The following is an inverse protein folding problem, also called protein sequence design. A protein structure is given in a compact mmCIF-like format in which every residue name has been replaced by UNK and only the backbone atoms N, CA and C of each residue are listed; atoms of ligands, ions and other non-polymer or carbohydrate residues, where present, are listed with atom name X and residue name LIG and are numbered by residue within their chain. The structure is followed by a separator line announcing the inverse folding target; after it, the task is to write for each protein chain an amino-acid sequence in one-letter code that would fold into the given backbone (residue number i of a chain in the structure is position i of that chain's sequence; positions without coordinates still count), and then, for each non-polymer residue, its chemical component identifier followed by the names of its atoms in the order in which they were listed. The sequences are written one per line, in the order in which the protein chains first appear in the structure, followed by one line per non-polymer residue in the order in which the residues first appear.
data_IF_299872414566
#
_entry.id   IF_299872414566
#
_cell.length_a   1.000
_cell.length_b   1.000
_cell.length_c   1.000
_cell.angle_alpha   90.00
_cell.angle_beta   90.00
_cell.angle_gamma   90.00
#
_symmetry.space_group_name_H-M   'P 1'
#
loop_
_entity.id
_entity.type
_entity.pdbx_description
1 polymer ?
#
# COMPACT_ATOMS: atom_id res chain seq x y z
N UNK A 1 34.85 -26.41 41.46
CA UNK A 1 33.74 -27.57 41.85
C UNK A 1 32.51 -26.83 42.97
N UNK A 2 31.36 -26.70 42.11
CA UNK A 2 30.21 -26.98 43.01
C UNK A 2 29.13 -26.63 42.03
N UNK A 3 28.15 -28.27 41.59
CA UNK A 3 27.51 -28.39 40.52
C UNK A 3 26.47 -27.64 40.74
N UNK A 4 25.00 -26.93 40.18
CA UNK A 4 24.23 -26.65 39.93
C UNK A 4 23.42 -27.65 39.66
N UNK A 5 22.02 -28.58 40.76
CA UNK A 5 21.08 -29.52 40.15
C UNK A 5 19.92 -28.79 39.83
N UNK A 6 19.78 -29.34 38.27
CA UNK A 6 18.38 -28.87 37.12
C UNK A 6 17.68 -29.91 38.50
N UNK A 7 16.54 -29.30 38.90
CA UNK A 7 15.21 -30.07 39.31
C UNK A 7 14.02 -30.25 37.73
N UNK A 8 14.04 -31.25 37.46
CA UNK A 8 13.03 -32.17 36.52
C UNK A 8 11.61 -32.43 37.37
N UNK A 9 10.94 -31.42 36.99
CA UNK A 9 9.43 -31.90 36.94
C UNK A 9 8.65 -33.20 36.40
N UNK A 10 8.14 -34.01 37.13
CA UNK A 10 7.50 -35.16 35.70
C UNK A 10 6.28 -34.72 36.27
N UNK A 11 5.71 -35.06 34.67
CA UNK A 11 4.31 -35.03 34.69
C UNK A 11 3.38 -36.12 34.81
N UNK A 12 3.67 -36.71 35.95
CA UNK A 12 2.95 -37.81 36.46
C UNK A 12 2.40 -38.08 37.60
N UNK A 13 1.97 -36.95 38.15
CA UNK A 13 1.83 -37.39 39.40
C UNK A 13 0.42 -36.50 40.08
N UNK A 14 -0.49 -35.76 39.18
CA UNK A 14 -1.49 -34.93 39.02
C UNK A 14 -3.04 -35.57 38.99
N UNK A 15 -3.31 -36.92 38.87
CA UNK A 15 -4.26 -37.78 38.85
C UNK A 15 -4.35 -38.91 39.80
N UNK A 16 -4.57 -37.84 40.77
CA UNK A 16 -5.10 -38.69 42.03
C UNK A 16 -5.55 -38.14 43.30
N UNK A 17 -6.88 -37.67 43.58
CA UNK A 17 -7.02 -37.43 44.77
C UNK A 17 -8.80 -36.90 44.44
N UNK A 18 -9.86 -37.05 44.51
CA UNK A 18 -10.48 -37.26 44.99
C UNK A 18 -12.08 -38.03 44.68
N UNK A 19 -12.53 -39.10 45.32
CA UNK A 19 -13.62 -39.56 45.54
C UNK A 19 -14.65 -39.75 46.89
N UNK A 20 -15.89 -38.86 46.65
CA UNK A 20 -16.06 -38.27 47.99
C UNK A 20 -17.83 -37.56 47.97
N UNK A 21 -18.73 -38.53 47.19
CA UNK A 21 -19.98 -38.54 47.63
C UNK A 21 -20.59 -37.40 47.76
N UNK A 22 -21.82 -36.62 47.01
CA UNK A 22 -23.40 -36.80 47.03
C UNK A 22 -23.42 -35.45 47.35
N UNK A 23 -24.62 -34.76 46.80
CA UNK A 23 -25.65 -34.31 46.63
C UNK A 23 -26.83 -33.98 45.44
N UNK A 24 -27.40 -34.68 44.83
CA UNK A 24 -28.30 -34.19 43.71
C UNK A 24 -29.14 -33.01 44.13
N UNK A 25 -28.73 -32.25 43.41
CA UNK A 25 -29.69 -30.87 42.99
C UNK A 25 -29.95 -30.80 41.37
N UNK A 26 -30.84 -30.78 40.87
CA UNK A 26 -31.66 -30.99 39.83
C UNK A 26 -31.68 -29.10 39.83
N UNK A 27 -30.84 -28.59 38.73
CA UNK A 27 -31.17 -27.52 37.78
C UNK A 27 -31.53 -27.72 36.83
N UNK A 28 -32.64 -26.99 36.22
CA UNK A 28 -32.93 -27.16 34.79
C UNK A 28 -31.79 -26.81 34.27
N UNK A 29 -31.41 -27.68 32.89
CA UNK A 29 -30.68 -27.85 31.83
C UNK A 29 -30.96 -26.64 31.49
N UNK A 30 -30.84 -25.03 31.76
CA UNK A 30 -30.61 -23.70 30.52
C UNK A 30 -29.35 -24.54 29.48
N UNK A 31 -30.09 -24.93 28.19
CA UNK A 31 -29.39 -25.06 27.01
C UNK A 31 -28.96 -23.90 26.42
N UNK A 32 -27.56 -22.71 26.82
CA UNK A 32 -27.47 -22.20 26.71
C UNK A 32 -25.50 -22.87 25.55
N UNK A 33 -25.85 -23.32 24.41
CA UNK A 33 -24.46 -24.01 24.15
C UNK A 33 -24.77 -22.61 23.15
N UNK A 34 -24.19 -21.73 23.69
CA UNK A 34 -23.22 -20.69 23.27
C UNK A 34 -21.99 -21.01 22.63
N UNK A 35 -22.14 -21.97 21.72
CA UNK A 35 -20.75 -21.54 21.07
C UNK A 35 -20.33 -20.50 20.80
N UNK A 36 -19.37 -19.99 21.97
CA UNK A 36 -17.96 -19.22 21.48
C UNK A 36 -17.72 -19.47 20.17
N UNK A 37 -18.48 -18.97 19.08
CA UNK A 37 -18.07 -18.82 17.67
C UNK A 37 -16.86 -18.18 17.81
N UNK A 38 -15.50 -18.32 18.15
CA UNK A 38 -14.36 -17.79 17.59
C UNK A 38 -14.71 -16.61 15.98
N UNK A 39 -14.58 -15.59 16.37
CA UNK A 39 -14.98 -14.66 15.74
C UNK A 39 -14.09 -14.71 14.90
N UNK A 40 -13.75 -15.21 13.58
CA UNK A 40 -12.65 -15.07 13.09
C UNK A 40 -13.05 -14.00 12.37
N UNK A 41 -12.08 -12.66 12.57
CA UNK A 41 -12.34 -11.67 12.13
C UNK A 41 -12.03 -11.70 10.41
N UNK A 42 -13.38 -11.81 9.57
CA UNK A 42 -12.89 -11.68 8.15
C UNK A 42 -12.02 -10.66 7.97
N UNK A 43 -11.10 -11.06 6.99
CA UNK A 43 -10.10 -10.08 6.36
C UNK A 43 -10.99 -9.02 5.48
N UNK A 44 -10.63 -7.22 5.89
CA UNK A 44 -11.64 -6.53 5.59
C UNK A 44 -10.93 -5.62 4.40
N UNK A 45 -11.49 -5.42 3.34
CA UNK A 45 -10.41 -4.36 2.35
C UNK A 45 -11.58 -2.96 2.05
N UNK A 46 -9.94 -2.54 2.54
CA UNK A 46 -10.28 -0.77 3.01
C UNK A 46 -9.76 -0.20 1.30
N UNK A 47 -10.69 1.17 1.14
CA UNK A 47 -10.45 1.57 0.00
C UNK A 47 -10.86 3.14 0.05
N UNK A 48 -10.37 3.81 -0.81
CA UNK A 48 -11.23 4.71 -1.04
C UNK A 48 -12.22 4.56 -2.69
N UNK A 49 -13.29 5.43 -2.47
CA UNK A 49 -14.23 5.45 -3.61
C UNK A 49 -15.15 6.53 -3.95
N UNK A 50 -15.35 6.80 -5.49
CA UNK A 50 -16.26 7.82 -5.74
C UNK A 50 -17.80 7.42 -6.35
N UNK A 51 -18.57 8.34 -6.15
CA UNK A 51 -19.81 7.77 -6.51
C UNK A 51 -20.41 8.36 -7.62
N UNK A 52 -21.45 7.94 -8.62
CA UNK A 52 -21.57 8.48 -9.89
C UNK A 52 -22.02 10.06 -10.10
N UNK A 53 -22.46 10.52 -8.42
CA UNK A 53 -22.82 12.33 -7.55
C UNK A 53 -21.77 12.79 -7.77
N UNK A 54 -20.18 12.30 -7.58
CA UNK A 54 -18.66 12.74 -7.53
C UNK A 54 -18.79 12.98 -5.82
N UNK A 55 -19.46 12.17 -4.75
CA UNK A 55 -18.95 12.07 -3.05
C UNK A 55 -17.94 11.37 -3.37
N UNK A 56 -17.40 11.70 -2.17
CA UNK A 56 -16.08 11.09 -1.84
C UNK A 56 -16.61 10.05 -0.80
N UNK A 57 -16.04 8.52 -0.81
CA UNK A 57 -16.39 7.73 0.43
C UNK A 57 -14.61 6.53 0.93
N UNK A 58 -14.47 6.95 2.50
CA UNK A 58 -13.77 6.29 2.68
C UNK A 58 -14.84 4.54 2.70
N UNK A 59 -14.10 3.49 2.95
CA UNK A 59 -15.28 2.60 2.79
C UNK A 59 -14.17 1.26 3.15
N UNK A 60 -14.73 0.38 3.60
CA UNK A 60 -14.38 -0.95 4.64
C UNK A 60 -15.45 -1.77 3.77
N UNK A 61 -15.39 -3.28 3.39
CA UNK A 61 -16.30 -4.03 3.01
C UNK A 61 -15.31 -5.48 2.80
N UNK A 62 -15.93 -6.81 3.77
CA UNK A 62 -15.56 -7.70 3.63
C UNK A 62 -15.66 -8.59 2.80
N UNK A 63 -14.66 -9.93 2.17
CA UNK A 63 -14.82 -10.12 0.40
C UNK A 63 -15.45 -10.67 -0.11
N UNK A 64 -16.73 -11.07 1.23
CA UNK A 64 -18.33 -11.46 0.26
C UNK A 64 -18.98 -10.22 0.24
N UNK A 65 -18.55 -9.40 -0.05
CA UNK A 65 -19.68 -7.77 -0.39
C UNK A 65 -20.17 -7.61 0.79
N UNK A 66 -19.99 -8.05 2.07
CA UNK A 66 -20.46 -7.19 3.01
C UNK A 66 -20.40 -5.73 3.61
N UNK A 67 -20.67 -5.11 3.55
CA UNK A 67 -20.46 -3.30 3.62
C UNK A 67 -19.89 -3.23 5.05
N UNK A 68 -18.98 -2.83 6.12
CA UNK A 68 -18.36 -2.60 7.50
C UNK A 68 -18.83 -1.60 7.38
N UNK A 69 -18.47 -0.80 6.62
CA UNK A 69 -18.72 1.18 6.62
C UNK A 69 -18.50 1.97 5.42
N UNK A 70 -18.83 2.73 5.51
CA UNK A 70 -18.71 3.69 4.34
C UNK A 70 -18.90 5.68 4.91
N UNK A 71 -17.83 5.81 5.18
CA UNK A 71 -17.81 7.58 5.35
C UNK A 71 -18.05 8.02 4.23
N UNK A 72 -18.88 9.52 4.35
CA UNK A 72 -18.49 10.56 3.09
C UNK A 72 -17.51 10.94 4.15
N UNK A 73 -16.48 12.04 3.09
CA UNK A 73 -15.74 12.86 2.92
C UNK A 73 -15.48 14.31 2.16
N UNK A 74 -15.03 15.16 2.13
CA UNK A 74 -14.90 16.18 1.47
C UNK A 74 -14.43 16.40 0.04
N UNK A 75 -12.82 15.45 0.06
CA UNK A 75 -11.87 15.38 -0.87
C UNK A 75 -11.66 14.09 -1.02
N UNK A 76 -11.63 13.74 -2.61
CA UNK A 76 -10.97 12.09 -2.96
C UNK A 76 -9.83 12.18 -2.22
N UNK A 77 -9.99 10.65 -1.83
CA UNK A 77 -8.89 9.95 -1.12
C UNK A 77 -8.25 9.37 -2.58
N UNK A 78 -6.63 8.71 -1.74
CA UNK A 78 -5.91 8.40 -2.98
C UNK A 78 -5.71 6.67 -2.19
N UNK A 79 -4.66 6.79 -0.80
CA UNK A 79 -4.07 6.28 -0.18
C UNK A 79 -4.91 5.31 1.48
N UNK A 80 -4.88 4.58 1.79
CA UNK A 80 -5.48 3.90 2.86
C UNK A 80 -4.33 2.95 3.74
N UNK A 81 -4.09 3.76 4.88
CA UNK A 81 -3.36 2.86 6.06
C UNK A 81 -4.09 2.60 7.05
N UNK A 82 -3.47 1.28 7.92
CA UNK A 82 -4.27 0.66 8.78
C UNK A 82 -3.29 0.85 10.04
N UNK A 83 -3.49 1.44 11.16
CA UNK A 83 -2.75 1.47 12.26
C UNK A 83 -2.09 0.20 13.09
N UNK A 84 -1.19 -0.82 13.46
CA UNK A 84 -0.88 -1.80 13.23
C UNK A 84 -1.48 -2.17 14.78
N UNK A 85 -1.85 -1.73 15.99
CA UNK A 85 -2.46 -2.17 17.27
C UNK A 85 -3.83 -1.70 17.66
N UNK A 86 -4.04 -0.33 16.62
CA UNK A 86 -5.84 0.49 17.09
C UNK A 86 -6.24 0.16 16.18
N UNK A 87 -7.76 0.23 16.36
CA UNK A 87 -8.51 -0.30 15.32
C UNK A 87 -8.87 1.29 14.13
N UNK A 88 -8.14 1.75 13.87
CA UNK A 88 -8.04 3.01 13.23
C UNK A 88 -7.47 2.86 11.71
N UNK A 89 -8.24 3.49 10.77
CA UNK A 89 -7.74 3.41 9.62
C UNK A 89 -7.23 5.09 9.00
N UNK A 90 -6.71 5.17 8.79
CA UNK A 90 -6.54 7.01 7.86
C UNK A 90 -6.34 7.08 6.58
N UNK A 91 -7.05 7.39 6.01
CA UNK A 91 -7.17 7.74 4.53
C UNK A 91 -6.54 9.16 3.85
N UNK A 92 -5.59 9.16 2.86
CA UNK A 92 -4.90 10.12 2.40
C UNK A 92 -5.58 10.54 1.47
N UNK A 93 -5.58 12.32 1.64
CA UNK A 93 -6.37 12.76 0.32
C UNK A 93 -5.55 12.89 -1.31
N UNK A 94 -5.79 12.94 -2.27
CA UNK A 94 -5.04 12.54 -3.43
C UNK A 94 -4.19 14.29 -3.38
N UNK A 95 -3.00 14.29 -4.11
CA UNK A 95 -2.80 15.26 -4.43
C UNK A 95 -2.89 16.24 -5.25
N UNK A 96 -2.85 17.49 -4.72
CA UNK A 96 -2.39 18.23 -4.04
C UNK A 96 -3.30 18.23 -2.73
N UNK A 97 -2.85 17.07 -1.73
CA UNK A 97 -3.93 17.05 -0.89
C UNK A 97 -3.75 17.87 0.36
N UNK A 98 -4.80 18.15 1.28
CA UNK A 98 -4.35 19.26 2.38
C UNK A 98 -4.99 18.27 3.49
N UNK A 99 -5.54 17.11 3.50
CA UNK A 99 -6.09 16.53 4.49
C UNK A 99 -5.85 15.09 4.62
N UNK A 100 -5.91 14.54 5.27
CA UNK A 100 -6.19 12.91 5.95
C UNK A 100 -7.20 12.39 6.66
N UNK A 101 -8.32 11.78 6.47
CA UNK A 101 -9.17 11.35 7.39
C UNK A 101 -9.06 10.20 8.51
N UNK A 102 -8.78 10.35 9.63
CA UNK A 102 -9.16 9.28 10.81
C UNK A 102 -10.20 8.77 11.04
N UNK A 103 -10.48 7.62 10.56
CA UNK A 103 -11.50 6.90 10.90
C UNK A 103 -11.44 5.66 11.85
N UNK A 104 -12.19 5.42 12.93
CA UNK A 104 -12.72 4.37 13.21
C UNK A 104 -12.86 3.25 12.57
N UNK A 105 -12.12 1.92 12.06
CA UNK A 105 -12.01 0.82 11.27
C UNK A 105 -13.04 -0.28 11.42
N UNK A 106 -13.79 0.08 12.93
CA UNK A 106 -14.81 -0.70 13.78
C UNK A 106 -16.55 -0.40 12.88
N UNK A 107 -16.60 0.98 13.82
CA UNK A 107 -17.68 1.82 12.91
C UNK A 107 -18.08 2.98 11.43
N UNK A 108 -16.74 3.00 11.65
CA UNK A 108 -16.65 4.12 10.51
C UNK A 108 -16.32 5.57 10.75
N UNK A 109 -17.02 5.94 11.98
CA UNK A 109 -16.84 7.26 12.45
C UNK A 109 -15.27 8.19 12.22
N UNK A 110 -15.45 9.09 11.86
CA UNK A 110 -14.67 10.05 11.94
C UNK A 110 -14.26 10.66 12.88
N UNK A 111 -13.06 10.61 13.48
CA UNK A 111 -12.23 10.35 14.47
C UNK A 111 -11.37 12.07 14.23
N UNK A 112 -10.84 12.06 13.53
CA UNK A 112 -10.16 13.62 13.23
C UNK A 112 -10.15 13.76 11.32
N UNK A 113 -10.17 15.14 11.43
CA UNK A 113 -9.76 15.63 10.04
C UNK A 113 -7.77 16.15 10.29
N UNK A 114 -7.04 15.35 9.65
CA UNK A 114 -5.94 15.99 9.88
C UNK A 114 -5.08 16.91 9.14
N UNK A 115 -5.16 18.30 9.32
CA UNK A 115 -4.42 19.19 8.34
C UNK A 115 -3.32 19.27 7.95
N UNK A 116 -2.70 19.77 6.77
CA UNK A 116 -1.70 19.92 6.27
C UNK A 116 -0.95 20.77 7.10
N UNK A 117 0.20 20.81 7.42
CA UNK A 117 0.80 22.39 7.91
C UNK A 117 0.60 23.52 6.77
N UNK A 118 0.74 24.82 7.14
CA UNK A 118 0.74 25.91 5.86
C UNK A 118 1.47 25.96 4.61
N UNK A 119 2.78 25.29 4.78
CA UNK A 119 3.66 25.50 4.20
C UNK A 119 4.14 23.50 3.35
N UNK A 120 2.98 22.88 3.89
CA UNK A 120 3.02 21.71 3.14
C UNK A 120 1.73 20.94 2.35
N UNK A 121 2.03 20.10 1.88
CA UNK A 121 1.00 19.67 1.21
C UNK A 121 1.13 18.02 1.13
N UNK A 122 0.16 17.58 1.14
CA UNK A 122 0.20 15.65 1.09
C UNK A 122 0.13 14.94 -0.35
N UNK A 123 1.04 13.90 -0.27
CA UNK A 123 1.07 13.63 -1.62
C UNK A 123 0.53 12.00 -1.86
N UNK A 124 -0.29 11.98 -1.24
CA UNK A 124 -1.54 10.87 -1.28
C UNK A 124 -1.01 9.45 -0.64
N UNK A 125 0.31 9.53 -0.20
CA UNK A 125 1.13 8.25 0.69
C UNK A 125 1.12 8.58 2.01
N UNK A 126 1.53 7.56 2.71
CA UNK A 126 1.53 7.10 3.79
C UNK A 126 2.08 5.84 4.35
N UNK A 127 3.09 5.54 6.10
CA UNK A 127 2.86 4.26 6.11
C UNK A 127 2.60 4.64 8.03
N UNK A 128 2.67 3.53 8.49
CA UNK A 128 2.39 3.35 9.87
C UNK A 128 3.58 2.47 10.36
N UNK A 129 4.76 2.84 11.60
CA UNK A 129 5.65 2.18 12.21
C UNK A 129 4.80 0.88 12.83
N UNK A 130 5.33 -0.12 13.28
CA UNK A 130 4.93 -0.88 14.12
C UNK A 130 4.81 -0.42 15.71
N UNK A 131 5.02 0.47 16.00
CA UNK A 131 4.37 1.42 17.47
C UNK A 131 3.67 2.56 17.02
N UNK A 132 3.17 2.73 16.02
CA UNK A 132 1.79 3.65 15.74
C UNK A 132 2.56 4.82 15.40
N UNK A 133 3.90 4.74 15.18
CA UNK A 133 4.18 6.03 14.59
C UNK A 133 3.78 6.43 12.70
N UNK A 134 3.20 7.79 12.48
CA UNK A 134 2.57 8.09 11.14
C UNK A 134 3.67 8.92 10.51
N UNK A 135 4.03 8.31 9.28
CA UNK A 135 4.83 8.84 8.22
C UNK A 135 4.13 9.17 7.05
N UNK A 136 4.18 10.37 6.53
CA UNK A 136 3.19 10.90 5.06
C UNK A 136 4.16 11.71 4.20
N UNK A 137 4.04 10.93 2.95
CA UNK A 137 4.80 11.77 1.91
C UNK A 137 4.11 13.36 1.87
N UNK A 138 5.37 15.08 1.95
CA UNK A 138 4.84 15.66 1.75
C UNK A 138 5.56 16.30 1.04
N UNK A 139 5.25 17.62 0.20
CA UNK A 139 6.48 18.28 -0.66
C UNK A 139 6.14 20.07 0.24
N UNK A 140 7.24 20.55 0.28
CA UNK A 140 7.23 21.74 1.12
C UNK A 140 6.98 23.00 -0.33
N UNK A 141 5.92 23.73 0.24
CA UNK A 141 4.78 24.40 -0.84
C UNK A 141 5.87 26.25 -0.94
N UNK A 142 6.76 26.47 -0.10
CA UNK A 142 7.58 27.06 0.15
C UNK A 142 9.15 27.00 -0.42
N UNK A 143 9.43 25.74 -0.69
CA UNK A 143 10.47 25.39 -1.60
C UNK A 143 10.25 24.51 -2.38
N UNK A 144 9.51 24.46 -3.34
CA UNK A 144 9.44 23.65 -4.36
C UNK A 144 10.06 22.26 -4.64
N UNK A 145 10.48 21.47 -4.79
CA UNK A 145 11.38 20.37 -4.91
C UNK A 145 11.98 20.17 -3.97
N UNK A 146 11.88 20.29 -2.87
CA UNK A 146 11.98 19.94 -1.34
C UNK A 146 10.87 18.78 -1.20
N UNK A 147 11.04 17.30 -1.15
CA UNK A 147 10.17 16.33 -0.63
C UNK A 147 10.38 16.11 0.57
N UNK A 148 9.39 16.09 1.90
CA UNK A 148 9.70 15.46 2.81
C UNK A 148 8.98 13.94 3.39
N UNK A 149 9.42 13.31 4.17
CA UNK A 149 8.02 12.90 5.04
C UNK A 149 7.96 12.88 6.62
N UNK A 150 6.73 13.83 6.27
CA UNK A 150 6.44 13.93 7.97
C UNK A 150 6.00 13.36 8.50
N UNK A 151 6.08 13.73 9.66
CA UNK A 151 6.64 12.13 10.80
C UNK A 151 4.83 13.28 12.22
N UNK A 152 4.22 12.29 12.11
CA UNK A 152 3.02 12.08 13.05
C UNK A 152 3.21 11.01 14.75
N UNK A 153 2.61 11.57 16.01
CA UNK A 153 2.52 10.26 16.51
C UNK A 153 1.08 10.25 17.30
N UNK A 154 0.55 9.50 17.59
CA UNK A 154 -0.15 8.95 18.58
C UNK A 154 -0.76 9.75 19.87
N UNK A 155 -1.09 10.76 20.36
CA UNK A 155 -0.86 11.63 21.77
C UNK A 155 -2.38 11.98 21.79
N UNK A 156 -2.92 12.20 23.16
CA UNK A 156 -3.91 12.62 23.22
C UNK A 156 -5.38 11.99 22.45
N UNK A 157 -5.34 11.05 22.08
CA UNK A 157 -6.18 10.58 20.96
C UNK A 157 -6.04 11.26 19.77
N UNK A 158 -5.33 11.76 19.36
CA UNK A 158 -5.14 12.41 17.87
C UNK A 158 -3.63 12.24 17.03
N UNK A 159 -3.72 12.37 16.38
CA UNK A 159 -2.76 12.47 15.22
C UNK A 159 -1.71 13.45 15.21
N UNK A 160 -0.62 13.79 15.86
CA UNK A 160 0.02 15.04 16.02
C UNK A 160 1.40 15.02 15.27
N UNK A 161 1.68 16.63 14.65
CA UNK A 161 2.95 16.61 14.09
C UNK A 161 4.30 16.96 14.69
N UNK A 162 4.94 15.72 14.89
CA UNK A 162 6.65 15.67 15.56
C UNK A 162 7.57 16.44 15.12
N UNK A 163 8.00 15.98 13.84
CA UNK A 163 8.99 16.14 12.82
C UNK A 163 9.21 16.22 11.53
N UNK A 164 9.88 16.22 10.64
CA UNK A 164 9.82 15.85 9.74
C UNK A 164 11.31 15.62 9.40
N UNK A 165 11.91 14.32 8.27
CA UNK A 165 12.43 13.57 7.54
C UNK A 165 12.61 14.22 5.78
N UNK A 166 14.20 14.25 5.39
CA UNK A 166 14.17 14.88 4.29
C UNK A 166 14.03 13.39 3.15
N UNK A 167 13.45 13.43 1.91
CA UNK A 167 13.38 12.28 0.84
C UNK A 167 14.40 12.14 -0.13
N UNK A 168 15.12 13.34 -0.20
CA UNK A 168 16.37 13.64 -0.42
C UNK A 168 16.29 13.58 -2.21
N UNK A 169 14.78 13.98 -2.88
CA UNK A 169 14.38 14.17 -3.76
C UNK A 169 13.13 14.77 -3.93
N UNK A 170 12.30 14.73 -4.97
CA UNK A 170 11.26 15.65 -5.90
C UNK A 170 10.02 15.07 -5.49
N UNK A 171 9.01 15.87 -5.03
CA UNK A 171 7.86 15.06 -5.48
C UNK A 171 7.57 13.43 -4.94
N UNK A 172 8.01 13.39 -3.70
CA UNK A 172 8.40 11.94 -2.73
C UNK A 172 6.59 11.50 -3.01
N UNK A 173 6.29 10.48 -3.69
CA UNK A 173 5.03 9.89 -4.28
C UNK A 173 4.89 8.71 -2.84
N UNK A 174 4.98 7.28 -3.44
CA UNK A 174 5.11 6.46 -2.26
C UNK A 174 6.66 5.68 -1.63
N UNK A 175 6.35 5.33 -0.81
CA UNK A 175 7.68 4.79 -0.18
C UNK A 175 7.05 3.52 0.76
N UNK A 176 7.98 2.80 0.84
CA UNK A 176 7.52 0.78 1.46
C UNK A 176 8.62 0.82 2.13
N UNK A 177 9.13 0.62 3.43
CA UNK A 177 9.44 -0.52 4.38
C UNK A 177 10.54 -0.65 3.86
N UNK A 178 12.33 -0.26 4.29
CA UNK A 178 13.24 -1.60 3.44
C UNK A 178 12.77 -2.87 5.08
N UNK A 179 13.46 -4.29 4.52
CA UNK A 179 13.78 -5.26 5.47
C UNK A 179 14.05 -4.49 6.64
N UNK A 180 13.03 -5.52 7.98
CA UNK A 180 13.33 -5.33 9.04
C UNK A 180 13.04 -4.03 9.55
N UNK A 181 12.25 -3.11 8.66
CA UNK A 181 11.73 -1.52 9.18
C UNK A 181 13.01 -0.59 9.54
N UNK A 182 14.28 -1.42 8.46
CA UNK A 182 15.52 -0.27 9.25
C UNK A 182 15.27 1.14 8.23
N UNK A 183 14.60 1.55 7.89
CA UNK A 183 14.11 2.78 6.95
C UNK A 183 13.53 2.89 5.50
N UNK A 184 13.73 3.34 5.02
CA UNK A 184 12.34 3.40 3.46
C UNK A 184 13.05 3.33 1.89
N UNK A 185 12.51 2.91 1.17
CA UNK A 185 12.55 3.36 -0.24
C UNK A 185 11.62 3.80 -0.68
N UNK A 186 12.18 5.38 -1.06
CA UNK A 186 10.74 6.13 -1.18
C UNK A 186 11.14 6.62 -2.93
N UNK A 187 10.06 6.36 -3.86
CA UNK A 187 9.85 6.98 -4.71
C UNK A 187 9.60 8.39 -4.95
N UNK A 188 10.75 9.14 -5.57
CA UNK A 188 10.44 10.33 -5.75
C UNK A 188 9.84 10.81 -7.33
N UNK A 189 9.33 11.31 -7.55
CA UNK A 189 8.50 11.09 -8.70
C UNK A 189 9.42 12.63 -9.89
N UNK A 190 10.17 13.17 -9.11
CA UNK A 190 10.76 14.33 -9.48
C UNK A 190 10.26 15.65 -10.37
N UNK A 191 9.13 15.86 -10.56
CA UNK A 191 8.54 17.14 -10.96
C UNK A 191 8.40 17.91 -9.81
N UNK A 192 8.44 18.90 -10.18
CA UNK A 192 8.60 20.48 -9.24
C UNK A 192 7.26 20.69 -9.92
N UNK A 193 6.08 20.82 -9.03
CA UNK A 193 4.85 21.40 -9.16
C UNK A 193 4.39 23.07 -8.18
N UNK A 194 3.87 24.33 -9.40
CA UNK A 194 3.32 25.70 -7.98
C UNK A 194 2.85 24.80 -6.97
N UNK A 195 3.24 25.74 -5.76
CA UNK A 195 2.04 25.23 -4.75
C UNK A 195 0.78 24.68 -4.86
N UNK A 196 0.46 23.99 -4.00
CA UNK A 196 -0.87 23.22 -3.81
C UNK A 196 -1.35 23.00 -5.45
N UNK A 197 -0.61 22.85 -6.65
CA UNK A 197 -1.04 22.23 -7.58
C UNK A 197 -0.75 21.04 -8.21
N UNK A 198 -0.84 21.05 -9.66
CA UNK A 198 -0.32 19.89 -10.35
C UNK A 198 0.70 20.39 -11.75
N UNK A 199 0.72 21.76 -11.99
CA UNK A 199 0.97 22.09 -12.99
C UNK A 199 2.86 21.95 -12.76
N UNK A 200 3.16 21.71 -13.45
CA UNK A 200 4.88 21.18 -13.55
C UNK A 200 5.54 22.66 -13.96
N UNK A 201 6.09 23.35 -13.04
CA UNK A 201 7.24 24.52 -12.93
C UNK A 201 7.89 24.57 -13.89
N UNK A 202 8.73 23.29 -14.46
CA UNK A 202 9.58 23.10 -15.60
C UNK A 202 9.39 21.70 -16.18
N UNK A 203 10.54 21.51 -17.24
CA UNK A 203 10.04 20.41 -17.85
C UNK A 203 10.99 19.13 -17.68
N UNK A 204 11.60 19.67 -17.11
CA UNK A 204 12.90 18.55 -16.58
C UNK A 204 12.32 17.64 -15.38
N UNK A 205 12.36 16.17 -15.27
CA UNK A 205 11.85 15.12 -14.41
C UNK A 205 13.27 14.77 -13.99
N UNK A 206 13.32 15.05 -12.78
CA UNK A 206 14.21 14.65 -11.97
C UNK A 206 14.14 13.36 -10.55
N UNK A 207 13.48 12.41 -11.46
CA UNK A 207 12.91 11.03 -10.72
C UNK A 207 14.12 10.56 -10.00
N UNK A 208 13.94 10.10 -8.90
CA UNK A 208 14.71 9.03 -8.19
C UNK A 208 14.22 7.97 -7.56
N UNK A 209 14.91 6.97 -7.15
CA UNK A 209 14.42 5.74 -6.13
C UNK A 209 15.73 6.19 -5.13
N UNK A 210 15.57 6.12 -3.92
CA UNK A 210 15.98 6.77 -2.54
C UNK A 210 15.85 5.73 -1.77
N UNK A 211 16.96 5.15 -1.16
CA UNK A 211 17.21 4.83 0.40
C UNK A 211 17.51 5.54 1.46
N UNK A 212 16.26 5.84 2.72
CA UNK A 212 17.17 5.97 3.94
C UNK A 212 17.22 5.05 5.10
N UNK A 213 17.85 5.98 6.00
CA UNK A 213 17.44 4.96 7.28
C UNK A 213 15.88 5.79 8.03
N UNK A 214 15.84 5.59 9.38
CA UNK A 214 14.36 5.99 9.74
C UNK A 214 15.03 7.03 10.43
N UNK A 215 16.47 7.74 10.22
CA UNK A 215 16.97 8.82 11.29
C UNK A 215 17.11 10.16 8.98
N UNK A 216 16.25 9.02 8.81
CA UNK A 216 16.69 10.48 7.47
C UNK A 216 18.18 10.31 6.79
N UNK A 217 19.00 9.84 6.99
CA UNK A 217 20.48 9.76 6.75
C UNK A 217 19.97 8.95 5.19
N UNK A 218 20.60 9.38 4.21
CA UNK A 218 20.88 8.60 3.04
C UNK A 218 21.54 7.48 2.86
N UNK A 219 21.26 6.32 2.27
CA UNK A 219 21.74 5.38 1.79
C UNK A 219 22.36 5.22 0.86
N UNK A 220 21.62 5.42 -0.27
CA UNK A 220 21.27 5.27 -1.81
C UNK A 220 20.22 6.81 -2.44
N UNK A 221 20.83 6.92 -3.47
CA UNK A 221 19.76 7.67 -4.64
C UNK A 221 20.27 7.65 -5.97
N UNK A 222 19.49 6.46 -6.50
CA UNK A 222 19.52 6.15 -8.09
C UNK A 222 18.44 6.78 -8.66
N UNK A 223 18.64 7.45 -10.18
CA UNK A 223 17.82 8.19 -10.91
C UNK A 223 17.77 6.97 -11.99
N UNK A 224 16.59 7.23 -12.74
CA UNK A 224 15.84 6.92 -14.41
C UNK A 224 16.26 7.81 -14.87
N UNK A 225 16.33 7.12 -16.58
CA UNK A 225 16.29 8.22 -18.04
C UNK A 225 15.23 8.89 -18.10
N UNK A 226 15.32 10.53 -18.35
CA UNK A 226 14.94 11.49 -18.70
C UNK A 226 13.31 11.12 -18.89
N UNK A 227 12.16 11.49 -18.45
CA UNK A 227 10.95 11.07 -18.97
C UNK A 227 10.53 10.44 -17.76
N UNK A 228 11.18 9.36 -17.11
CA UNK A 228 10.20 8.25 -16.50
C UNK A 228 10.37 8.95 -15.12
N UNK A 229 9.14 9.30 -14.70
CA UNK A 229 8.38 9.38 -12.94
C UNK A 229 7.99 8.57 -12.37
N UNK A 230 8.81 8.04 -11.05
CA UNK A 230 8.60 6.62 -10.41
C UNK A 230 7.55 6.98 -9.22
N UNK A 231 6.24 6.58 -9.16
CA UNK A 231 5.15 6.79 -8.89
C UNK A 231 5.01 5.86 -7.51
N UNK A 232 4.96 4.42 -8.01
CA UNK A 232 5.02 3.46 -6.99
C UNK A 232 6.04 2.54 -6.93
N UNK A 233 5.60 1.81 -5.75
CA UNK A 233 6.98 1.14 -5.00
C UNK A 233 6.30 -0.12 -4.46
N UNK A 234 6.83 -1.44 -4.63
CA UNK A 234 6.43 -2.15 -3.34
C UNK A 234 8.28 -3.14 -3.25
N UNK A 235 7.99 -3.53 -2.27
CA UNK A 235 9.38 -4.20 -1.84
C UNK A 235 9.26 -5.77 -1.00
N UNK A 236 9.67 -6.56 -1.61
CA UNK A 236 9.85 -8.18 -1.02
C UNK A 236 10.80 -8.49 0.29
N UNK A 237 10.05 -9.49 0.48
CA UNK A 237 10.70 -9.56 2.02
C UNK A 237 12.09 -9.78 1.74
N UNK A 238 12.99 -10.12 0.51
CA UNK A 238 14.31 -10.64 0.44
C UNK A 238 14.73 -8.54 0.25
N UNK A 239 14.33 -8.20 0.22
CA UNK A 239 14.80 -6.35 -0.19
C UNK A 239 14.55 -6.16 -1.27
N UNK A 240 14.25 -7.36 -2.83
CA UNK A 240 14.18 -6.74 -3.99
C UNK A 240 13.28 -5.47 -3.92
N UNK A 241 13.37 -4.48 -4.48
CA UNK A 241 11.99 -3.57 -4.57
C UNK A 241 11.90 -3.43 -6.22
N UNK A 242 10.77 -3.16 -6.70
CA UNK A 242 10.25 -3.15 -7.75
C UNK A 242 9.45 -1.57 -7.79
N UNK A 243 9.62 -0.35 -9.27
CA UNK A 243 9.43 0.57 -8.66
C UNK A 243 8.42 0.18 -10.46
N UNK A 244 7.43 1.40 -10.19
CA UNK A 244 6.39 1.87 -11.32
C UNK A 244 6.31 3.07 -11.76
N UNK A 245 6.61 3.40 -12.96
CA UNK A 245 6.59 4.79 -13.47
C UNK A 245 5.58 5.10 -14.47
N UNK A 246 5.31 6.49 -14.63
CA UNK A 246 5.09 7.34 -15.56
C UNK A 246 5.68 7.76 -16.29
N UNK A 247 5.73 7.61 -17.95
CA UNK A 247 6.39 8.15 -19.09
C UNK A 247 5.90 9.37 -19.64
N UNK A 248 6.44 10.63 -19.42
CA UNK A 248 6.24 12.03 -20.22
C UNK A 248 7.35 12.09 -21.02
N UNK A 249 6.96 12.46 -22.61
CA UNK A 249 8.10 12.78 -23.23
C UNK A 249 8.31 14.10 -23.35
N UNK A 250 10.07 14.22 -23.23
CA UNK A 250 10.05 15.65 -23.18
C UNK A 250 9.74 16.40 -24.47
N UNK A 251 9.02 17.62 -24.05
CA UNK A 251 8.17 18.78 -25.19
C UNK A 251 9.12 19.24 -26.40
N UNK A 252 10.51 18.88 -26.20
CA UNK A 252 11.62 20.08 -27.02
C UNK A 252 12.78 19.49 -27.64
N UNK A 253 12.16 17.67 -27.95
CA UNK A 253 12.91 17.29 -28.89
C UNK A 253 12.53 16.33 -29.89
N UNK A 254 12.04 16.83 -30.78
CA UNK A 254 11.37 15.89 -31.81
C UNK A 254 12.44 14.99 -32.57
N UNK A 255 13.84 15.24 -32.27
CA UNK A 255 14.93 14.57 -32.79
C UNK A 255 15.16 13.22 -32.04
N UNK A 256 14.75 12.99 -30.73
CA UNK A 256 14.85 12.20 -29.99
C UNK A 256 14.35 11.01 -29.66
N UNK A 257 12.73 11.60 -30.36
CA UNK A 257 11.92 10.82 -30.34
C UNK A 257 11.93 9.36 -30.45
N UNK A 258 12.71 9.19 -31.16
CA UNK A 258 12.80 8.01 -31.68
C UNK A 258 13.68 6.61 -30.94
N UNK A 259 14.12 6.93 -29.25
CA UNK A 259 14.90 6.12 -28.90
C UNK A 259 14.71 5.93 -27.46
N UNK A 260 13.35 6.45 -27.11
CA UNK A 260 12.75 6.86 -25.76
C UNK A 260 11.39 5.59 -25.49
N UNK A 261 12.10 4.62 -24.93
CA UNK A 261 11.19 3.42 -24.97
C UNK A 261 11.02 3.94 -23.25
N UNK A 262 9.44 3.97 -23.05
CA UNK A 262 8.80 4.22 -22.11
C UNK A 262 9.32 2.87 -20.30
N UNK A 263 10.35 3.02 -20.15
CA UNK A 263 10.56 1.97 -19.10
C UNK A 263 9.88 2.46 -17.92
N UNK A 264 9.34 1.80 -18.64
CA UNK A 264 8.06 1.98 -17.28
C UNK A 264 7.80 0.95 -16.30
N UNK A 265 8.75 0.12 -15.75
CA UNK A 265 8.90 -1.14 -14.31
C UNK A 265 10.37 -0.58 -14.27
N UNK A 266 11.31 -0.64 -13.03
CA UNK A 266 12.27 -0.88 -12.80
C UNK A 266 12.52 -1.97 -11.80
N UNK A 267 13.86 -2.69 -11.43
CA UNK A 267 13.92 -3.47 -9.97
C UNK A 267 15.16 -2.95 -9.73
N UNK A 268 15.75 -3.54 -8.28
CA UNK A 268 16.43 -3.02 -7.66
C UNK A 268 16.73 -4.39 -6.85
N UNK A 269 17.69 -5.03 -6.91
CA UNK A 269 17.81 -6.24 -6.10
C UNK A 269 18.74 -5.82 -4.74
N UNK A 270 18.89 -6.36 -3.85
CA UNK A 270 19.89 -6.00 -2.84
C UNK A 270 21.10 -6.00 -2.91
N UNK A 271 22.36 -4.64 -3.07
CA UNK A 271 23.39 -4.64 -3.31
C UNK A 271 23.67 -4.45 -4.94
N UNK A 272 23.07 -4.39 -5.61
CA UNK A 272 22.77 -4.35 -7.10
C UNK A 272 22.10 -3.17 -7.51
N UNK A 273 22.64 -2.25 -8.62
CA UNK A 273 21.90 -0.90 -8.91
C UNK A 273 20.65 -0.89 -9.04
N UNK A 274 19.59 -0.13 -9.39
CA UNK A 274 18.67 0.11 -10.03
C UNK A 274 19.06 -0.32 -11.78
N UNK A 275 17.85 -1.14 -12.09
CA UNK A 275 17.83 -1.45 -13.98
C UNK A 275 16.46 -2.24 -14.13
N UNK A 276 16.58 -1.65 -15.52
CA UNK A 276 14.84 -1.53 -15.91
C UNK A 276 14.69 -3.18 -15.83
N UNK A 277 12.92 -3.25 -15.25
CA UNK A 277 12.59 -4.60 -15.83
C UNK A 277 12.46 -4.76 -16.70
N UNK A 278 12.60 -6.23 -17.16
CA UNK A 278 11.83 -6.74 -19.11
C UNK A 278 10.49 -6.83 -19.51
N UNK A 279 10.24 -5.59 -19.71
CA UNK A 279 8.83 -5.73 -20.53
C UNK A 279 8.68 -5.88 -22.31
N UNK A 280 8.05 -7.00 -22.36
CA UNK A 280 8.18 -6.81 -23.85
C UNK A 280 7.71 -5.70 -24.64
N UNK A 281 8.03 -5.13 -25.73
CA UNK A 281 7.37 -4.53 -26.47
C UNK A 281 5.82 -4.29 -27.23
N UNK A 282 5.28 -5.53 -26.85
CA UNK A 282 4.04 -5.25 -27.29
C UNK A 282 3.39 -5.38 -25.89
N UNK A 283 3.65 -5.64 -24.65
CA UNK A 283 3.42 -5.18 -23.57
C UNK A 283 3.62 -3.68 -23.31
N UNK A 284 4.52 -3.45 -23.42
CA UNK A 284 4.86 -1.54 -23.19
C UNK A 284 3.91 -1.05 -24.19
N UNK A 285 3.84 -1.25 -24.94
CA UNK A 285 2.82 -0.05 -25.98
C UNK A 285 0.99 -0.17 -24.81
N UNK A 286 1.26 -1.33 -24.85
CA UNK A 286 -0.38 -2.25 -23.98
C UNK A 286 -0.45 -1.00 -22.57
N UNK A 287 0.55 -0.93 -21.70
CA UNK A 287 0.70 0.14 -20.63
C UNK A 287 0.41 1.82 -21.46
N UNK A 288 0.59 1.97 -22.34
CA UNK A 288 -0.03 3.58 -22.28
C UNK A 288 0.75 4.19 -21.85
N UNK A 289 2.19 3.99 -21.55
CA UNK A 289 3.32 4.86 -20.80
C UNK A 289 2.97 5.34 -19.19
N UNK A 290 1.67 3.96 -18.96
CA UNK A 290 1.51 4.40 -17.52
C UNK A 290 1.28 2.97 -16.56
N UNK A 291 2.16 2.87 -15.39
CA UNK A 291 1.95 1.84 -14.71
C UNK A 291 1.40 2.60 -13.44
N UNK A 292 0.51 1.80 -12.58
CA UNK A 292 0.06 2.79 -11.87
C UNK A 292 0.07 1.80 -10.19
N UNK A 293 -0.83 0.78 -10.34
CA UNK A 293 0.07 0.02 -9.06
C UNK A 293 0.61 -0.74 -9.09
N UNK A 294 1.10 -1.38 -8.17
CA UNK A 294 2.61 -1.98 -8.11
C UNK A 294 2.62 -3.11 -6.81
N UNK A 295 2.30 -4.65 -7.17
CA UNK A 295 2.49 -5.38 -5.77
C UNK A 295 3.00 -6.70 -5.84
N UNK A 296 3.83 -7.15 -4.74
CA UNK A 296 4.75 -7.92 -4.85
C UNK A 296 4.09 -9.15 -4.07
N UNK A 297 3.97 -10.72 -4.68
CA UNK A 297 3.69 -11.79 -4.19
C UNK A 297 5.07 -12.63 -3.19
N UNK A 298 5.53 -12.26 -1.93
CA UNK A 298 7.09 -12.66 -1.82
C UNK A 298 6.96 -14.27 -2.03
N UNK A 299 6.08 -15.18 -1.46
CA UNK A 299 6.52 -16.12 -1.39
C UNK A 299 6.08 -17.11 -3.18
N UNK A 300 5.55 -16.46 -3.65
CA UNK A 300 5.50 -16.82 -5.30
C UNK A 300 6.48 -16.36 -6.19
N UNK A 301 7.39 -15.44 -5.86
CA UNK A 301 7.84 -14.46 -6.12
C UNK A 301 6.74 -14.13 -7.86
N UNK A 302 5.98 -13.31 -7.42
CA UNK A 302 5.11 -12.68 -8.48
C UNK A 302 5.00 -11.17 -8.47
N UNK A 303 5.19 -10.41 -9.43
CA UNK A 303 5.20 -9.29 -9.61
C UNK A 303 3.71 -9.03 -10.20
N UNK A 304 2.75 -8.03 -9.94
CA UNK A 304 1.29 -7.51 -10.17
C UNK A 304 1.75 -6.19 -10.55
N UNK A 305 1.07 -5.68 -11.82
CA UNK A 305 1.09 -4.07 -12.09
C UNK A 305 -0.20 -4.03 -12.43
N UNK A 306 -0.91 -2.90 -12.03
CA UNK A 306 -2.02 -1.84 -13.09
C UNK A 306 -1.80 -1.62 -13.83
N UNK A 307 -2.34 -1.06 -14.69
CA UNK A 307 -2.34 -0.35 -16.15
C UNK A 307 -3.58 0.05 -16.49
N UNK A 308 -3.91 1.42 -15.80
CA UNK A 308 -6.02 2.17 -15.96
C UNK A 308 -5.59 2.43 -17.64
N UNK A 309 -5.05 3.02 -17.90
CA UNK A 309 -4.48 3.59 -19.33
C UNK A 309 -4.92 2.40 -20.56
N UNK A 310 -4.62 1.39 -20.19
CA UNK A 310 -3.88 -0.04 -20.92
C UNK A 310 -5.04 -0.76 -20.73
N UNK A 311 -5.76 -0.60 -19.66
CA UNK A 311 -7.15 -1.24 -19.14
C UNK A 311 -6.28 -3.31 -19.15
N UNK A 312 -5.25 -3.17 -18.37
CA UNK A 312 -4.96 -4.03 -18.23
C UNK A 312 -4.13 -4.64 -16.41
N UNK A 313 -4.04 -5.98 -16.36
CA UNK A 313 -3.47 -6.03 -14.93
C UNK A 313 -2.51 -7.33 -15.53
N UNK A 314 -1.54 -7.08 -14.84
CA UNK A 314 -0.12 -7.61 -15.85
C UNK A 314 0.18 -8.13 -14.59
N UNK A 315 1.03 -9.85 -15.07
CA UNK A 315 1.64 -10.36 -13.84
C UNK A 315 2.97 -11.15 -14.17
N UNK A 316 4.35 -10.83 -13.55
CA UNK A 316 5.41 -11.60 -13.99
C UNK A 316 5.84 -12.40 -12.60
N UNK A 317 6.71 -13.45 -13.15
CA UNK A 317 7.74 -14.35 -12.15
C UNK A 317 9.30 -13.03 -11.89
N UNK A 318 8.90 -12.49 -10.73
CA UNK A 318 9.97 -11.89 -10.29
C UNK A 318 11.58 -11.17 -10.59
N UNK A 319 12.02 -12.98 -10.77
CA UNK A 319 13.11 -13.18 -10.67
C UNK A 319 13.62 -13.46 -12.03
N UNK A 320 12.77 -14.30 -13.04
CA UNK A 320 13.03 -14.39 -14.35
C UNK A 320 12.54 -13.54 -15.79
N UNK A 321 11.77 -12.53 -15.15
CA UNK A 321 11.13 -11.99 -15.96
C UNK A 321 9.79 -12.41 -16.74
N UNK A 322 9.68 -13.77 -16.21
CA UNK A 322 8.68 -14.38 -17.49
C UNK A 322 7.44 -13.66 -16.99
N UNK A 323 6.31 -13.41 -18.31
CA UNK A 323 5.07 -12.79 -17.96
C UNK A 323 4.07 -14.15 -17.64
N UNK A 324 3.50 -13.99 -16.94
CA UNK A 324 2.68 -15.12 -16.52
C UNK A 324 1.25 -14.53 -16.61
N UNK A 325 0.91 -13.87 -16.51
CA UNK A 325 -0.77 -13.28 -17.12
C UNK A 325 -0.53 -12.14 -18.17
N UNK A 326 -1.36 -11.86 -18.72
CA UNK A 326 -1.88 -10.67 -19.34
C UNK A 326 -3.68 -10.68 -19.62
N UNK A 327 -4.17 -9.77 -18.39
CA UNK A 327 -5.26 -10.00 -18.45
C UNK A 327 -6.35 -8.44 -18.99
N UNK A 328 -7.15 -8.48 -19.34
CA UNK A 328 -8.22 -6.88 -19.53
C UNK A 328 -8.78 -6.94 -18.29
N UNK A 329 -8.60 -5.62 -17.65
CA UNK A 329 -9.49 -5.47 -16.72
C UNK A 329 -9.26 -3.63 -16.75
N UNK A 330 -11.02 -3.00 -17.45
CA UNK A 330 -10.89 -2.07 -17.51
C UNK A 330 -10.74 -0.87 -16.26
N UNK A 331 -10.18 0.15 -16.64
CA UNK A 331 -9.45 1.02 -15.37
C UNK A 331 -8.84 0.29 -14.58
N UNK A 332 -8.20 -0.68 -14.76
CA UNK A 332 -7.34 -1.53 -13.20
C UNK A 332 -6.43 -0.78 -12.55
N UNK A 333 -7.18 -0.25 -11.41
CA UNK A 333 -6.44 0.34 -10.73
C UNK A 333 -5.49 0.02 -9.16
N UNK A 334 -6.24 -0.16 -8.79
CA UNK A 334 -5.18 -0.49 -7.14
C UNK A 334 -4.94 -1.78 -7.28
N UNK A 335 -4.29 -2.13 -6.59
CA UNK A 335 -3.81 -3.24 -5.88
C UNK A 335 -3.31 -3.75 -4.48
N UNK A 336 -4.05 -5.10 -4.00
CA UNK A 336 -3.34 -5.57 -2.43
C UNK A 336 -2.85 -7.25 -2.82
N UNK A 337 -1.87 -7.26 -1.88
CA UNK A 337 -1.13 -8.69 -1.88
C UNK A 337 -2.03 -9.38 -0.88
N UNK A 338 -2.28 -10.73 -1.15
CA UNK A 338 -3.42 -11.74 -0.30
C UNK A 338 -2.33 -13.17 0.04
N UNK A 339 -2.39 -13.81 0.73
CA UNK A 339 -1.93 -14.94 1.13
C UNK A 339 -1.87 -15.90 0.29
N UNK A 340 -2.76 -15.93 -1.09
CA UNK A 340 -2.31 -16.84 -1.76
C UNK A 340 -2.44 -15.83 -3.47
N UNK A 341 -2.21 -14.45 -3.45
CA UNK A 341 -2.22 -13.94 -4.55
C UNK A 341 -2.55 -12.22 -4.55
N UNK A 342 -3.37 -12.20 -5.35
CA UNK A 342 -3.52 -10.23 -5.15
C UNK A 342 -5.42 -10.68 -4.97
N UNK A 343 -5.70 -9.28 -4.35
CA UNK A 343 -6.99 -8.09 -5.26
C UNK A 343 -6.45 -6.89 -5.75
N UNK A 344 -7.40 -7.23 -6.56
CA UNK A 344 -7.14 -5.61 -7.96
C UNK A 344 -8.40 -5.08 -7.91
N UNK A 345 -8.55 -3.61 -7.28
CA UNK A 345 -9.63 -2.76 -8.17
C UNK A 345 -9.88 -2.31 -9.42
N UNK A 346 -11.11 -1.78 -9.89
CA UNK A 346 -11.15 -1.32 -11.10
C UNK A 346 -12.11 -0.10 -10.51
N UNK A 347 -11.62 1.28 -11.68
CA UNK A 347 -12.31 2.32 -11.11
C UNK A 347 -14.17 2.46 -12.10
N UNK A 348 -14.28 1.62 -13.01
CA UNK A 348 -14.94 0.88 -13.73
C UNK A 348 -15.40 -0.38 -13.72
N UNK A 349 -15.14 -0.97 -13.51
CA UNK A 349 -15.45 -2.72 -13.13
C UNK A 349 -15.49 -3.06 -11.84
N UNK A 350 -15.37 -4.51 -11.89
CA UNK A 350 -15.63 -4.73 -10.45
C UNK A 350 -14.02 -5.22 -9.98
N UNK A 351 -14.07 -5.30 -8.80
CA UNK A 351 -13.12 -5.91 -7.92
C UNK A 351 -12.94 -7.45 -8.35
N UNK A 352 -11.27 -7.99 -8.57
CA UNK A 352 -11.19 -9.35 -8.54
C UNK A 352 -10.35 -9.74 -8.19
N UNK A 353 -10.16 -10.66 -7.89
CA UNK A 353 -8.84 -11.88 -7.14
C UNK A 353 -8.41 -12.25 -7.87
N UNK A 354 -6.92 -12.66 -7.58
CA UNK A 354 -5.67 -13.55 -8.70
C UNK A 354 -5.19 -14.14 -8.06
N UNK A 355 -5.11 -15.42 -8.54
CA UNK A 355 -4.86 -16.80 -7.49
C UNK A 355 -4.83 -17.45 -8.07
N UNK A 356 -3.61 -18.68 -7.69
CA UNK A 356 -3.15 -19.88 -8.57
C UNK A 356 -4.14 -20.80 -8.05
N UNK A 357 -4.35 -21.40 -9.01
CA UNK A 357 -5.49 -23.12 -8.62
C UNK A 357 -4.72 -23.63 -9.52
N UNK A 358 -4.85 -25.25 -8.77
CA UNK A 358 -3.66 -26.07 -9.57
C UNK A 358 -2.65 -25.92 -10.92
N UNK A 359 -1.92 -25.06 -10.22
CA UNK A 359 -0.78 -24.54 -11.28
C UNK A 359 -1.26 -23.54 -12.24
N UNK A 360 -2.84 -23.52 -12.36
CA UNK A 360 -3.06 -22.28 -13.27
C UNK A 360 -3.46 -20.65 -12.37
N UNK A 361 -3.01 -19.81 -13.18
CA UNK A 361 -3.31 -18.56 -12.61
C UNK A 361 -4.94 -18.29 -13.02
N UNK A 362 -5.74 -17.46 -11.75
CA UNK A 362 -7.22 -17.84 -12.21
C UNK A 362 -7.58 -16.22 -11.74
N UNK A 363 -8.56 -15.12 -12.56
CA UNK A 363 -9.32 -14.15 -12.18
C UNK A 363 -10.21 -13.96 -11.92
N UNK A 364 -10.71 -13.82 -10.92
CA UNK A 364 -12.06 -13.91 -10.65
C UNK A 364 -12.61 -13.02 -10.12
N UNK A 365 -13.95 -12.40 -10.43
CA UNK A 365 -14.50 -11.31 -9.60
C UNK A 365 -15.24 -11.60 -8.36
N UNK A 366 -14.76 -10.36 -7.43
CA UNK A 366 -15.22 -10.54 -6.22
C UNK A 366 -16.68 -9.65 -5.94
N UNK A 367 -17.88 -9.93 -5.25
CA UNK A 367 -18.92 -9.87 -4.73
C UNK A 367 -19.10 -8.29 -4.20
N UNK A 368 -17.73 -7.18 -4.75
CA UNK A 368 -17.68 -5.97 -4.09
C UNK A 368 -18.34 -5.24 -5.23
N UNK A 369 -19.30 -4.14 -4.66
CA UNK A 369 -19.91 -2.92 -5.54
C UNK A 369 -18.71 -2.84 -6.72
N UNK A 370 -19.51 -2.27 -7.82
CA UNK A 370 -18.85 -1.98 -9.06
C UNK A 370 -18.27 -0.63 -9.28
N UNK A 371 -17.07 -0.16 -9.63
CA UNK A 371 -16.97 0.83 -10.19
C UNK A 371 -16.36 2.02 -8.90
N UNK A 372 -15.66 3.13 -9.48
CA UNK A 372 -15.89 4.19 -8.32
C UNK A 372 -14.29 3.56 -7.32
N UNK A 373 -13.74 2.58 -7.81
CA UNK A 373 -12.57 2.47 -6.70
C UNK A 373 -11.21 3.03 -7.13
N UNK A 374 -10.57 4.17 -6.26
CA UNK A 374 -9.11 4.47 -6.56
C UNK A 374 -8.00 3.89 -6.45
N UNK A 375 -6.97 4.26 -6.44
CA UNK A 375 -5.78 3.31 -6.92
C UNK A 375 -5.13 2.32 -5.70
N UNK A 376 -5.51 2.71 -4.77
CA UNK A 376 -5.08 2.10 -3.61
C UNK A 376 -6.50 1.29 -3.29
N UNK A 377 -5.50 -0.25 -2.55
CA UNK A 377 -6.29 -0.93 -1.38
C UNK A 377 -5.70 -1.58 -0.77
N UNK A 378 -6.36 -2.18 0.69
CA UNK A 378 -5.53 -2.46 1.61
C UNK A 378 -6.47 -3.83 2.32
N UNK A 379 -5.63 -4.41 2.25
CA UNK A 379 -6.21 -5.96 3.28
C UNK A 379 -6.10 -5.60 4.17
N UNK A 380 -6.53 -5.55 5.59
CA UNK A 380 -6.30 -5.71 7.34
C UNK A 380 -7.27 -7.27 7.60
#
# INVERSE_FOLDING_TARGET
MTAINSLSINRRRFLQFSSGIGTLLLFPALSGCDTLKKIIKQPALLSARNDVNGKHWCVSYALDGTEHFRTEVPQRCHDVLHHPTLPLALFVARRPGTHCYLIDARSGDLLQTLEARSDRHFYGHGLFDHDGTLYLAENDTNEPGRGVLGIYQWKNNRLEFSTEISTHGIEPHQFVWLPDNTGFAIANGGIRTEAGSRTALNETIESSLVLINKNGVLISKETLASGNSIRHIAAASDGTIVTAQQFSAPTNNEENAGNNSAELLAIKRPLQPLTIFPVNSETEKQLQAYSASVAIHSENRWLAVTAPRGNRLLLWHLDTGEQLLDFAVQDCAGITSTASGFIVSSGEGSCRSVQQQAGLISVKPLPLPTGGWDNHLLLV
#
